data_IF_840737514585
#
_entry.id   IF_840737514585
#
_cell.length_a   1.000
_cell.length_b   1.000
_cell.length_c   1.000
_cell.angle_alpha   90.00
_cell.angle_beta   90.00
_cell.angle_gamma   90.00
#
_symmetry.space_group_name_H-M   'P 1'
#
loop_
_entity.id
_entity.type
_entity.pdbx_description
1 polymer ?
#
# COMPACT_ATOMS: atom_id res chain seq x y z
N UNK A 1 -4.52 -17.90 -33.31
CA UNK A 1 -4.28 -16.42 -32.73
C UNK A 1 -5.84 -17.00 -31.81
N UNK A 2 -6.33 -16.21 -30.36
CA UNK A 2 -6.91 -15.91 -29.35
C UNK A 2 -6.59 -15.25 -28.05
N UNK A 3 -6.31 -14.27 -28.22
CA UNK A 3 -6.05 -13.96 -26.59
C UNK A 3 -7.02 -13.74 -25.33
N UNK A 4 -6.17 -15.14 -25.12
CA UNK A 4 -7.38 -15.29 -23.40
C UNK A 4 -6.45 -14.58 -22.51
N UNK A 5 -6.18 -13.40 -22.57
CA UNK A 5 -5.69 -12.18 -21.82
C UNK A 5 -6.44 -11.85 -21.18
N UNK A 6 -6.38 -12.79 -19.89
CA UNK A 6 -6.74 -12.13 -18.46
C UNK A 6 -7.65 -10.55 -18.63
N UNK A 7 -8.77 -10.60 -18.89
CA UNK A 7 -10.00 -9.50 -18.80
C UNK A 7 -9.77 -9.63 -16.53
N UNK A 8 -8.19 -8.63 -16.64
CA UNK A 8 -8.24 -8.28 -14.87
C UNK A 8 -9.15 -7.19 -14.68
N UNK A 9 -10.11 -7.45 -14.41
CA UNK A 9 -11.47 -6.60 -13.92
C UNK A 9 -10.71 -5.02 -14.04
N UNK A 10 -11.22 -4.37 -14.97
CA UNK A 10 -10.53 -2.79 -15.24
C UNK A 10 -10.35 -1.85 -14.03
N UNK A 11 -10.40 -2.02 -13.27
CA UNK A 11 -9.96 -0.91 -12.12
C UNK A 11 -8.18 -0.84 -11.71
N UNK A 12 -7.97 0.11 -11.54
CA UNK A 12 -7.03 1.30 -11.10
C UNK A 12 -7.00 2.18 -9.82
N UNK A 13 -5.79 1.47 -8.99
CA UNK A 13 -6.07 2.74 -8.43
C UNK A 13 -5.75 3.89 -8.67
N UNK A 14 -6.64 5.18 -7.97
CA UNK A 14 -6.60 6.38 -8.01
C UNK A 14 -6.43 7.17 -7.22
N UNK A 15 -5.62 8.95 -7.59
CA UNK A 15 -5.62 9.40 -6.53
C UNK A 15 -6.32 10.30 -5.73
N UNK A 16 -6.25 10.57 -4.54
CA UNK A 16 -7.51 10.86 -3.71
C UNK A 16 -8.40 12.06 -3.77
N UNK A 17 -7.35 12.69 -4.56
CA UNK A 17 -7.38 14.25 -4.80
C UNK A 17 -8.74 14.29 -6.21
N UNK A 18 -8.58 13.32 -7.09
CA UNK A 18 -9.49 13.43 -8.06
C UNK A 18 -11.17 12.32 -7.49
N UNK A 19 -11.10 11.62 -6.76
CA UNK A 19 -12.03 10.72 -6.16
C UNK A 19 -13.24 12.19 -5.26
N UNK A 20 -14.75 11.70 -6.23
CA UNK A 20 -15.51 12.40 -5.58
C UNK A 20 -16.09 11.57 -3.64
N UNK A 21 -16.51 12.60 -3.05
CA UNK A 21 -16.52 12.00 -1.63
C UNK A 21 -17.46 11.18 -1.42
N UNK A 22 -18.67 11.06 -3.21
CA UNK A 22 -19.32 9.84 -3.48
C UNK A 22 -19.04 8.79 -3.49
N UNK A 23 -17.68 8.43 -3.83
CA UNK A 23 -16.95 7.52 -3.99
C UNK A 23 -15.84 7.19 -2.76
N UNK A 24 -15.99 7.70 -1.43
CA UNK A 24 -15.80 7.36 -0.43
C UNK A 24 -16.44 7.04 0.74
N UNK A 25 -17.77 6.88 0.32
CA UNK A 25 -18.95 6.74 1.09
C UNK A 25 -19.64 7.54 2.24
N UNK A 26 -21.00 7.37 2.23
CA UNK A 26 -21.52 8.80 3.41
C UNK A 26 -21.04 8.55 4.53
N UNK A 27 -20.05 7.73 5.54
CA UNK A 27 -19.40 7.82 6.60
C UNK A 27 -17.90 8.21 6.52
N UNK A 28 -17.94 8.88 5.37
CA UNK A 28 -16.55 9.50 5.02
C UNK A 28 -16.94 10.64 4.71
N UNK A 29 -18.00 11.79 6.12
CA UNK A 29 -17.93 13.33 6.00
C UNK A 29 -16.73 13.89 5.03
N UNK A 30 -16.67 15.06 4.55
CA UNK A 30 -15.57 16.18 4.22
C UNK A 30 -14.33 15.96 5.45
N UNK A 31 -14.57 15.52 6.58
CA UNK A 31 -13.71 15.43 7.68
C UNK A 31 -13.28 14.13 7.84
N UNK A 32 -11.90 14.09 7.29
CA UNK A 32 -10.34 14.91 6.68
C UNK A 32 -9.77 13.90 6.02
N UNK A 33 -9.51 13.58 4.18
CA UNK A 33 -8.51 12.87 3.50
C UNK A 33 -7.74 13.27 4.61
N UNK A 34 -6.42 12.38 5.11
CA UNK A 34 -5.60 12.91 5.49
C UNK A 34 -4.73 13.81 4.77
N UNK A 35 -4.06 14.57 5.64
CA UNK A 35 -2.51 15.84 4.86
C UNK A 35 -1.83 14.77 4.00
N UNK A 36 -1.18 15.58 3.07
CA UNK A 36 0.01 15.17 2.63
C UNK A 36 1.00 14.89 3.36
N UNK A 37 1.42 15.57 4.06
CA UNK A 37 2.17 14.80 5.51
C UNK A 37 2.27 13.77 5.81
N UNK A 38 0.48 13.33 6.63
CA UNK A 38 0.15 12.44 7.26
C UNK A 38 0.72 11.31 6.24
N UNK A 39 -0.35 11.49 5.20
CA UNK A 39 0.21 10.62 3.99
C UNK A 39 1.30 9.95 3.42
N UNK A 40 2.49 11.34 3.59
CA UNK A 40 4.02 11.28 3.32
C UNK A 40 4.54 10.48 4.48
N UNK A 41 3.88 10.37 5.79
CA UNK A 41 4.76 9.54 6.85
C UNK A 41 4.57 8.28 7.88
N UNK A 42 3.62 7.54 6.49
CA UNK A 42 3.27 6.01 7.13
C UNK A 42 4.59 5.31 7.75
N UNK A 43 4.35 4.84 8.71
CA UNK A 43 5.23 3.64 9.51
C UNK A 43 4.50 2.61 8.80
N UNK A 44 5.32 1.71 8.91
CA UNK A 44 5.62 -0.15 8.82
C UNK A 44 4.37 -0.50 10.11
N UNK A 45 3.33 -1.53 9.52
CA UNK A 45 2.44 -1.57 10.26
C UNK A 45 0.77 -0.85 10.05
N UNK A 46 1.35 0.30 9.88
CA UNK A 46 0.23 1.32 9.69
C UNK A 46 -0.59 1.12 8.49
N UNK A 47 -2.24 0.98 8.80
CA UNK A 47 -3.50 0.63 7.86
C UNK A 47 -3.50 1.78 6.77
N UNK A 48 -3.30 2.00 5.56
CA UNK A 48 -3.43 2.87 4.38
C UNK A 48 -4.71 2.43 3.91
N UNK A 49 -5.74 3.22 3.94
CA UNK A 49 -7.27 3.14 3.12
C UNK A 49 -6.29 3.89 1.74
N UNK A 50 -7.53 2.76 0.60
CA UNK A 50 -6.86 3.11 -0.83
C UNK A 50 -8.05 3.12 -1.74
N UNK A 51 -8.66 3.38 -2.43
CA UNK A 51 -9.46 3.14 -3.52
C UNK A 51 -9.56 2.74 -5.34
N UNK A 52 -9.71 2.20 -5.15
CA UNK A 52 -10.22 1.57 -6.53
C UNK A 52 -11.11 2.14 -7.23
N UNK A 53 -10.93 1.92 -8.85
CA UNK A 53 -12.03 2.71 -9.62
C UNK A 53 -12.14 2.02 -11.16
N UNK A 54 -13.52 1.58 -11.33
CA UNK A 54 -13.29 0.46 -12.24
C UNK A 54 -13.91 1.75 -13.70
N UNK A 55 -13.08 1.34 -14.74
CA UNK A 55 -13.84 2.13 -15.85
C UNK A 55 -15.64 1.58 -15.56
N UNK A 56 -16.41 2.32 -15.76
CA UNK A 56 -17.72 1.82 -15.88
C UNK A 56 -18.85 2.70 -17.12
N UNK A 57 -19.40 1.84 -18.16
CA UNK A 57 -20.37 2.94 -18.80
C UNK A 57 -21.58 3.53 -18.08
N UNK A 58 -21.66 4.90 -19.21
CA UNK A 58 -22.77 5.85 -18.22
C UNK A 58 -23.58 5.51 -17.46
N UNK A 59 -24.35 4.35 -17.69
CA UNK A 59 -25.48 3.48 -16.70
C UNK A 59 -24.95 3.02 -15.43
N UNK A 60 -23.86 2.26 -15.41
CA UNK A 60 -23.41 1.67 -13.56
C UNK A 60 -23.01 2.83 -13.18
N UNK A 61 -23.89 3.15 -11.98
CA UNK A 61 -23.05 4.13 -10.36
C UNK A 61 -22.44 3.39 -9.77
N UNK A 62 -23.56 2.49 -9.51
CA UNK A 62 -22.71 1.47 -8.25
C UNK A 62 -22.13 0.03 -8.59
N UNK A 63 -20.91 0.07 -7.54
CA UNK A 63 -19.78 -0.37 -7.34
C UNK A 63 -18.69 0.07 -8.37
N UNK A 64 -18.80 1.67 -8.49
CA UNK A 64 -17.62 2.42 -9.76
C UNK A 64 -16.42 2.65 -8.68
N UNK A 65 -16.33 2.27 -7.70
CA UNK A 65 -15.20 2.08 -6.48
C UNK A 65 -15.38 1.49 -5.31
N UNK A 66 -14.28 0.55 -5.04
CA UNK A 66 -14.12 -0.16 -4.45
C UNK A 66 -12.81 0.50 -3.06
N UNK A 67 -13.20 -0.04 -1.90
CA UNK A 67 -12.03 0.95 -0.94
C UNK A 67 -11.37 -0.36 -0.30
N UNK A 68 -9.97 -0.53 -0.53
CA UNK A 68 -9.12 -1.41 0.84
C UNK A 68 -8.53 -1.05 1.54
N UNK A 69 -8.24 -1.54 2.34
CA UNK A 69 -7.49 -1.73 3.32
C UNK A 69 -5.75 -2.09 3.33
N UNK A 70 -4.85 -1.67 3.43
CA UNK A 70 -3.12 -1.97 3.34
C UNK A 70 -2.69 -2.35 4.47
N UNK A 71 -2.13 -2.87 4.77
CA UNK A 71 -0.99 -2.49 5.68
C UNK A 71 0.56 -2.75 5.19
N UNK A 72 1.05 -1.59 5.65
CA UNK A 72 2.39 -0.76 4.87
C UNK A 72 3.53 -1.94 5.72
N UNK A 73 4.03 -2.87 4.60
CA UNK A 73 5.28 -3.91 5.12
C UNK A 73 6.42 -3.33 4.70
N UNK A 74 6.96 -2.38 3.75
CA UNK A 74 8.16 -1.51 3.70
C UNK A 74 7.62 -0.10 3.01
N UNK A 75 8.53 0.55 2.95
CA UNK A 75 8.82 1.80 2.03
C UNK A 75 10.60 1.60 1.45
N UNK A 76 10.13 1.87 0.05
CA UNK A 76 10.97 2.03 -1.22
C UNK A 76 10.78 3.63 -1.81
N UNK A 77 11.51 4.36 -1.12
CA UNK A 77 11.81 6.36 -1.57
C UNK A 77 10.00 6.75 -1.17
N UNK A 78 9.67 7.09 -2.44
CA UNK A 78 8.41 7.70 -2.36
C UNK A 78 6.82 7.09 -2.10
N UNK A 79 7.58 5.43 -2.64
CA UNK A 79 6.32 4.29 -2.34
C UNK A 79 6.25 3.94 -1.35
N UNK A 80 5.46 3.52 -0.98
CA UNK A 80 4.70 1.97 -0.25
C UNK A 80 4.69 0.80 -0.73
N UNK A 81 5.09 -0.21 0.25
CA UNK A 81 4.57 -1.57 -0.30
C UNK A 81 3.98 -1.85 0.47
N UNK A 82 2.69 -2.43 0.45
CA UNK A 82 1.77 -3.20 1.47
C UNK A 82 1.11 -4.86 1.25
N UNK A 83 0.19 -5.34 2.31
CA UNK A 83 -0.60 -6.21 2.02
C UNK A 83 -2.11 -5.70 2.23
N UNK A 84 -2.90 -6.67 1.32
CA UNK A 84 -4.13 -6.22 1.41
C UNK A 84 -5.07 -6.56 3.28
N UNK A 85 -5.46 -6.04 3.78
CA UNK A 85 -5.58 -6.17 4.68
C UNK A 85 -7.17 -6.95 5.04
N UNK A 86 -7.90 -6.56 3.84
CA UNK A 86 -9.50 -6.93 4.10
C UNK A 86 -9.51 -7.59 2.60
N UNK A 87 -10.71 -8.09 2.18
CA UNK A 87 -11.29 -9.38 1.22
C UNK A 87 -11.68 -7.89 0.12
N UNK A 88 -11.37 -7.90 -1.38
CA UNK A 88 -12.07 -7.38 -2.08
C UNK A 88 -13.81 -8.05 -2.35
N UNK A 89 -14.40 -6.99 -2.32
CA UNK A 89 -16.11 -7.23 -2.71
C UNK A 89 -16.15 -7.26 -4.68
N UNK A 90 -15.61 -6.65 -4.78
CA UNK A 90 -15.91 -6.15 -6.37
C UNK A 90 -14.44 -6.74 -7.29
N UNK A 91 -13.58 -6.55 -6.86
CA UNK A 91 -11.89 -6.64 -7.42
C UNK A 91 -11.98 -8.61 -7.66
N UNK A 92 -12.40 -9.28 -9.16
CA UNK A 92 -12.00 -10.31 -8.74
C UNK A 92 -10.44 -10.62 -9.39
N UNK A 93 -9.66 -11.83 -8.16
CA UNK A 93 -8.59 -12.43 -8.48
C UNK A 93 -7.71 -11.23 -7.75
N UNK A 94 -8.37 -10.96 -6.90
CA UNK A 94 -7.10 -9.92 -5.83
C UNK A 94 -7.78 -10.50 -4.45
N UNK A 95 -6.95 -11.08 -3.49
CA UNK A 95 -7.26 -11.30 -2.21
C UNK A 95 -6.58 -10.76 -0.98
N UNK A 96 -6.75 -10.99 0.06
CA UNK A 96 -6.24 -10.59 1.64
C UNK A 96 -5.09 -10.99 1.24
N UNK A 97 -3.78 -10.84 1.72
CA UNK A 97 -2.85 -10.53 2.16
C UNK A 97 -1.82 -10.46 0.28
N UNK A 98 -2.37 -10.13 -0.66
CA UNK A 98 -1.79 -9.85 -1.77
C UNK A 98 -1.09 -8.27 -1.47
N UNK A 99 0.20 -8.39 -2.60
CA UNK A 99 0.94 -7.04 -2.05
C UNK A 99 0.65 -6.14 -3.06
N UNK A 100 0.59 -4.81 -2.55
CA UNK A 100 -0.08 -3.70 -3.22
C UNK A 100 1.51 -2.44 -3.00
N UNK A 101 1.71 -2.04 -4.45
CA UNK A 101 2.17 -0.85 -4.32
C UNK A 101 1.50 0.54 -4.28
N UNK A 102 1.57 1.54 -3.44
CA UNK A 102 1.51 2.92 -3.43
C UNK A 102 2.19 3.76 -2.94
N UNK A 103 1.77 4.92 -3.75
CA UNK A 103 2.08 6.49 -3.01
C UNK A 103 1.28 7.26 -2.14
N UNK A 104 1.78 8.32 -1.57
CA UNK A 104 0.90 8.82 -0.26
C UNK A 104 -0.67 9.58 -1.22
N UNK A 105 -0.25 9.96 -2.39
CA UNK A 105 -1.37 10.58 -3.64
C UNK A 105 -2.71 9.60 -3.32
N UNK A 106 -2.44 7.93 -2.71
CA UNK A 106 -3.95 7.20 -2.94
C UNK A 106 -3.91 6.82 -1.69
N UNK A 107 -3.91 7.82 -0.67
CA UNK A 107 -4.35 7.69 0.45
C UNK A 107 -5.75 8.38 0.90
N UNK A 108 -6.82 7.64 1.71
CA UNK A 108 -7.89 8.06 1.94
C UNK A 108 -7.75 7.92 3.44
N UNK A 109 -7.48 6.88 3.86
CA UNK A 109 -7.86 7.10 5.54
C UNK A 109 -6.64 6.26 6.05
N UNK A 110 -5.92 6.89 7.13
CA UNK A 110 -4.90 6.29 7.85
C UNK A 110 -5.36 5.58 9.29
N UNK A 111 -5.32 4.29 9.68
CA UNK A 111 -5.34 3.77 10.85
C UNK A 111 -4.01 3.52 11.42
N UNK A 112 -2.85 3.91 12.19
CA UNK A 112 -2.32 3.76 12.75
C UNK A 112 -2.63 2.90 14.14
N UNK A 113 -1.85 1.18 13.75
CA UNK A 113 -2.11 0.31 14.89
C UNK A 113 -1.94 1.01 16.27
N UNK A 114 -3.18 0.44 17.16
CA UNK A 114 -3.64 0.62 18.24
C UNK A 114 -2.24 -0.30 18.62
N UNK A 115 -0.65 0.16 19.24
CA UNK A 115 -0.09 -0.55 19.69
C UNK A 115 -0.02 -2.11 20.25
N UNK A 116 -0.08 -2.90 19.53
CA UNK A 116 0.08 -4.28 19.34
C UNK A 116 1.58 -4.45 19.74
N UNK A 117 2.43 -4.82 20.73
CA UNK A 117 3.86 -5.05 21.09
C UNK A 117 4.38 -6.00 20.20
N UNK A 118 5.32 -4.84 19.15
CA UNK A 118 6.10 -5.41 18.53
C UNK A 118 6.81 -6.62 18.93
N UNK A 119 6.89 -7.80 18.31
CA UNK A 119 7.47 -8.92 18.52
C UNK A 119 9.09 -8.51 17.78
N UNK A 120 10.17 -8.75 18.17
CA UNK A 120 11.09 -7.97 17.95
C UNK A 120 11.64 -8.79 16.45
N UNK A 121 11.78 -8.25 15.60
CA UNK A 121 12.36 -9.04 14.31
C UNK A 121 13.31 -9.56 13.96
N UNK A 122 12.86 -11.20 14.50
CA UNK A 122 14.48 -11.63 14.16
C UNK A 122 14.74 -12.22 13.11
N UNK A 123 16.05 -11.63 13.06
CA UNK A 123 17.20 -12.43 12.25
C UNK A 123 16.85 -12.47 10.56
N UNK A 124 17.48 -11.81 9.88
CA UNK A 124 18.30 -12.00 8.65
C UNK A 124 19.54 -10.81 8.42
N UNK A 125 20.87 -12.26 8.77
CA UNK A 125 22.22 -11.82 9.03
C UNK A 125 22.17 -11.36 7.39
N UNK A 126 23.30 -10.42 7.25
CA UNK A 126 24.21 -10.17 5.88
C UNK A 126 25.60 -9.94 7.23
N UNK A 127 26.25 -10.15 8.09
CA UNK A 127 27.93 -10.24 8.37
C UNK A 127 28.34 -10.46 6.89
N UNK A 128 28.49 -8.87 6.53
CA UNK A 128 29.63 -9.42 5.33
C UNK A 128 31.47 -8.37 6.18
N UNK A 129 31.62 -9.50 6.70
CA UNK A 129 32.95 -9.25 7.62
C UNK A 129 33.97 -8.76 6.48
N UNK A 130 34.37 -7.56 6.86
CA UNK A 130 35.65 -6.60 6.36
C UNK A 130 36.86 -7.13 6.31
N UNK A 131 37.51 -7.72 5.47
CA UNK A 131 38.79 -7.96 5.22
C UNK A 131 39.62 -6.31 5.10
N UNK A 132 40.27 -6.39 6.52
CA UNK A 132 41.42 -5.78 6.57
C UNK A 132 42.28 -6.81 7.06
N UNK A 133 43.38 -6.33 5.89
CA UNK A 133 44.72 -7.18 6.53
C UNK A 133 45.69 -6.11 6.44
N UNK A 134 46.02 -6.12 7.36
CA UNK A 134 47.39 -5.24 8.07
C UNK A 134 48.36 -5.40 8.03
N UNK A 135 49.35 -4.22 7.78
CA UNK A 135 50.80 -4.82 7.29
C UNK A 135 51.94 -5.37 7.79
N UNK A 136 52.58 -6.51 7.57
CA UNK A 136 53.91 -6.77 8.18
C UNK A 136 55.23 -6.21 8.27
N UNK A 137 55.57 -5.36 9.67
CA UNK A 137 56.84 -4.58 8.98
C UNK A 137 58.12 -6.27 8.84
N UNK A 138 59.16 -5.39 8.37
CA UNK A 138 60.29 -5.72 8.51
C UNK A 138 60.82 -5.35 9.70
N UNK A 139 62.04 -7.07 9.80
CA UNK A 139 63.43 -7.12 10.21
C UNK A 139 63.75 -7.01 11.51
N UNK A 140 64.69 -7.14 12.62
CA UNK A 140 66.42 -7.30 12.09
C UNK A 140 67.24 -7.85 10.87
#
# INVERSE_FOLDING_TARGET
>A
MSRHAEQRDAWSLVPIDGVPSSGLGAHVPDAVVPTAAVRGGLSVGALAGLVFRREASAAEVQGLYERLWVEVVARDGEAYRGELDNQPTFIRGLKNGAPVTFGPQHVFAVMTPRRHAAAPAAGRGADATAARAAPGRRTP
#
